data_IF_295015395522
#
_entry.id   IF_295015395522
#
_cell.length_a   1.000
_cell.length_b   1.000
_cell.length_c   1.000
_cell.angle_alpha   90.00
_cell.angle_beta   90.00
_cell.angle_gamma   90.00
#
_symmetry.space_group_name_H-M   'P 1'
#
loop_
_entity.id
_entity.type
_entity.pdbx_description
1 polymer ?
#
# COMPACT_ATOMS: atom_id res chain seq x y z
N UNK A 1 23.78 4.08 -67.39
CA UNK A 1 25.14 4.42 -66.19
C UNK A 1 23.98 4.56 -65.26
N UNK A 2 23.09 4.01 -64.34
CA UNK A 2 22.96 4.97 -63.14
C UNK A 2 22.20 2.82 -62.22
N UNK A 3 23.37 2.91 -61.53
CA UNK A 3 23.02 1.55 -60.72
C UNK A 3 22.58 2.36 -58.99
N UNK A 4 21.28 1.99 -58.92
CA UNK A 4 20.35 2.26 -57.92
C UNK A 4 20.81 0.95 -56.75
N UNK A 5 21.90 1.34 -55.68
CA UNK A 5 21.95 0.43 -54.79
C UNK A 5 20.98 0.00 -54.04
N UNK A 6 20.19 -0.93 -53.81
CA UNK A 6 19.03 -1.42 -52.56
C UNK A 6 20.20 -1.52 -51.07
N UNK A 7 20.33 -0.44 -50.14
CA UNK A 7 20.64 -0.22 -49.04
C UNK A 7 19.53 -1.54 -48.07
N UNK A 8 19.80 -2.59 -48.12
CA UNK A 8 19.13 -3.43 -46.88
C UNK A 8 19.89 -2.84 -45.39
N UNK A 9 18.44 -2.16 -44.69
CA UNK A 9 18.40 -1.93 -43.73
C UNK A 9 18.07 -3.17 -42.56
N UNK A 10 19.38 -3.95 -42.16
CA UNK A 10 19.63 -4.48 -41.57
C UNK A 10 19.07 -4.15 -39.68
N UNK A 11 18.22 -4.51 -39.63
CA UNK A 11 17.42 -4.41 -37.89
C UNK A 11 18.10 -4.75 -36.97
N UNK A 12 18.90 -4.36 -35.75
CA UNK A 12 19.58 -4.95 -34.65
C UNK A 12 18.58 -6.25 -34.29
N UNK A 13 19.39 -7.38 -34.57
CA UNK A 13 19.32 -8.74 -33.92
C UNK A 13 20.06 -8.93 -32.58
N UNK A 14 20.37 -7.63 -31.66
CA UNK A 14 21.17 -7.71 -30.73
C UNK A 14 20.80 -7.15 -29.65
N UNK A 15 20.33 -8.04 -28.73
CA UNK A 15 19.86 -7.87 -27.13
C UNK A 15 18.33 -8.54 -26.57
N UNK A 16 18.18 -9.93 -26.88
CA UNK A 16 16.82 -10.42 -26.27
C UNK A 16 18.06 -11.43 -25.33
N UNK A 17 18.86 -11.98 -25.49
CA UNK A 17 19.42 -13.31 -25.16
C UNK A 17 19.90 -13.23 -23.54
N UNK A 18 20.58 -11.77 -22.65
CA UNK A 18 20.37 -11.85 -21.42
C UNK A 18 19.43 -12.12 -20.37
N UNK A 19 18.04 -11.16 -21.20
CA UNK A 19 17.26 -11.27 -20.04
C UNK A 19 16.55 -12.69 -20.20
N UNK A 20 16.71 -13.68 -21.27
CA UNK A 20 16.03 -15.09 -21.28
C UNK A 20 16.95 -15.67 -20.43
N UNK A 21 18.46 -15.75 -20.11
CA UNK A 21 18.95 -16.33 -19.32
C UNK A 21 18.35 -16.59 -18.32
N UNK A 22 18.42 -14.95 -17.78
CA UNK A 22 18.40 -14.73 -16.71
C UNK A 22 16.59 -14.87 -16.36
N UNK A 23 16.01 -15.05 -17.11
CA UNK A 23 14.49 -15.89 -16.66
C UNK A 23 14.54 -16.86 -16.63
N UNK A 24 15.17 -17.66 -17.36
CA UNK A 24 15.26 -19.55 -17.14
C UNK A 24 15.74 -20.05 -15.96
N UNK A 25 16.43 -19.29 -15.28
CA UNK A 25 17.35 -19.26 -13.56
C UNK A 25 16.64 -19.21 -12.80
N UNK A 26 15.77 -17.66 -12.88
CA UNK A 26 14.74 -17.22 -12.27
C UNK A 26 13.49 -18.72 -12.18
N UNK A 27 13.45 -19.15 -13.39
CA UNK A 27 12.18 -20.03 -13.22
C UNK A 27 12.95 -21.70 -12.81
N UNK A 28 14.21 -22.15 -12.70
CA UNK A 28 14.67 -22.53 -12.12
C UNK A 28 14.67 -22.83 -10.48
N UNK A 29 15.18 -21.73 -10.00
CA UNK A 29 14.83 -21.46 -8.79
C UNK A 29 13.83 -21.51 -7.98
N UNK A 30 12.55 -21.03 -8.53
CA UNK A 30 11.56 -20.78 -8.03
C UNK A 30 10.43 -22.16 -8.64
N UNK A 31 11.21 -23.28 -9.27
CA UNK A 31 10.27 -24.41 -9.88
C UNK A 31 8.83 -24.76 -9.32
N UNK A 32 9.46 -24.97 -7.58
CA UNK A 32 8.59 -25.62 -6.91
C UNK A 32 7.27 -24.58 -6.58
N UNK A 33 7.64 -23.68 -6.50
CA UNK A 33 6.30 -22.57 -6.55
C UNK A 33 5.65 -22.60 -7.76
N UNK A 34 6.51 -22.52 -9.04
CA UNK A 34 5.56 -21.91 -10.46
C UNK A 34 5.06 -23.71 -10.47
N UNK A 35 4.96 -24.63 -9.82
CA UNK A 35 4.79 -25.95 -10.48
C UNK A 35 3.32 -26.20 -9.48
N UNK A 36 3.31 -25.69 -8.07
CA UNK A 36 2.52 -25.17 -7.24
C UNK A 36 1.27 -24.79 -7.70
N UNK A 37 1.82 -23.57 -8.36
CA UNK A 37 0.76 -22.56 -9.44
C UNK A 37 0.02 -23.60 -10.26
N UNK A 38 1.11 -24.28 -11.17
CA UNK A 38 0.19 -25.19 -12.56
C UNK A 38 -0.93 -25.67 -12.12
N UNK A 39 -0.21 -26.79 -10.87
CA UNK A 39 -1.30 -27.70 -10.16
C UNK A 39 -2.34 -27.14 -9.40
N UNK A 40 -2.31 -26.05 -8.59
CA UNK A 40 -3.63 -25.42 -8.17
C UNK A 40 -4.55 -24.69 -9.46
N UNK A 41 -4.11 -23.91 -10.21
CA UNK A 41 -4.78 -23.74 -11.46
C UNK A 41 -5.77 -24.76 -12.18
N UNK A 42 -4.77 -25.62 -12.69
CA UNK A 42 -5.15 -27.17 -13.47
C UNK A 42 -6.27 -27.42 -12.57
N UNK A 43 -6.01 -28.03 -11.94
CA UNK A 43 -7.34 -28.53 -10.31
C UNK A 43 -8.36 -28.06 -10.00
N UNK A 44 -8.15 -26.83 -9.80
CA UNK A 44 -9.68 -25.63 -9.70
C UNK A 44 -9.22 -25.70 -8.04
N UNK A 45 -8.28 -25.62 -7.53
CA UNK A 45 -8.74 -25.99 -6.23
C UNK A 45 -9.02 -24.92 -5.29
N UNK A 46 -9.63 -25.24 -4.05
CA UNK A 46 -10.23 -23.87 -3.62
C UNK A 46 -9.24 -23.42 -2.53
N UNK A 47 -9.11 -21.93 -2.32
CA UNK A 47 -8.00 -21.27 -1.63
C UNK A 47 -8.29 -21.43 0.10
N UNK A 48 -7.19 -21.60 0.29
CA UNK A 48 -7.11 -21.90 2.16
C UNK A 48 -7.55 -20.70 2.67
N UNK A 49 -7.75 -20.85 3.91
CA UNK A 49 -8.17 -19.66 4.84
C UNK A 49 -7.00 -19.29 4.86
N UNK A 50 -7.26 -17.34 4.85
CA UNK A 50 -5.98 -16.48 5.57
C UNK A 50 -5.55 -16.88 7.21
N UNK A 51 -4.30 -16.77 7.27
CA UNK A 51 -3.63 -16.79 8.60
C UNK A 51 -2.82 -15.73 9.24
N UNK A 52 -2.72 -14.79 9.91
CA UNK A 52 -1.96 -13.65 10.61
C UNK A 52 -1.12 -14.27 11.13
N UNK A 53 0.13 -13.15 11.13
CA UNK A 53 1.50 -13.70 11.68
C UNK A 53 1.13 -13.73 13.23
N UNK A 54 1.06 -14.27 14.46
CA UNK A 54 1.36 -14.32 15.77
C UNK A 54 1.43 -13.00 16.52
N UNK A 55 0.85 -12.76 17.17
CA UNK A 55 0.85 -11.43 17.89
C UNK A 55 1.82 -11.02 18.31
N UNK A 56 2.76 -11.82 18.93
CA UNK A 56 4.37 -11.75 19.54
C UNK A 56 5.03 -11.44 18.39
N UNK A 57 5.17 -11.94 17.27
CA UNK A 57 5.78 -11.65 15.68
C UNK A 57 5.66 -9.92 15.85
N UNK A 58 4.58 -9.85 15.62
CA UNK A 58 3.63 -8.89 15.16
C UNK A 58 4.44 -7.48 16.31
N UNK A 59 4.52 -7.89 17.92
CA UNK A 59 4.74 -6.77 18.59
C UNK A 59 6.18 -6.98 18.76
N UNK A 60 7.46 -7.89 18.17
CA UNK A 60 8.52 -7.67 17.98
C UNK A 60 9.00 -6.45 17.30
N UNK A 61 8.38 -6.89 15.74
CA UNK A 61 8.37 -5.99 14.55
C UNK A 61 8.07 -4.58 15.32
N UNK A 62 7.17 -4.38 15.52
CA UNK A 62 7.18 -2.95 16.11
C UNK A 62 7.96 -2.15 17.22
N UNK A 63 8.43 -3.22 18.08
CA UNK A 63 9.31 -2.86 19.26
C UNK A 63 10.92 -2.79 18.65
N UNK A 64 11.43 -3.53 17.66
CA UNK A 64 12.77 -2.91 17.00
C UNK A 64 12.17 -2.50 16.13
N UNK A 65 11.50 -1.65 15.57
CA UNK A 65 11.22 -0.35 14.53
C UNK A 65 11.35 -0.89 13.07
N UNK A 66 10.84 -2.50 13.13
CA UNK A 66 10.93 -3.08 11.79
C UNK A 66 10.70 -2.15 10.80
N UNK A 67 11.01 -2.22 9.12
CA UNK A 67 10.54 -1.51 8.07
C UNK A 67 9.90 -2.91 6.92
N UNK A 68 9.27 -1.99 5.93
CA UNK A 68 8.58 -2.95 4.83
C UNK A 68 9.80 -3.11 4.02
N UNK A 69 9.72 -4.33 3.67
CA UNK A 69 10.87 -4.34 2.86
C UNK A 69 11.05 -4.45 1.73
N UNK A 70 9.74 -3.68 1.06
CA UNK A 70 9.67 -2.91 -0.38
C UNK A 70 9.74 -1.26 -0.70
N UNK A 71 9.75 -0.55 1.10
CA UNK A 71 9.18 0.34 0.67
C UNK A 71 10.00 1.23 2.03
N UNK A 72 10.76 0.43 3.13
CA UNK A 72 11.40 1.28 4.21
C UNK A 72 10.51 1.60 4.87
N UNK A 73 9.35 1.82 4.76
CA UNK A 73 8.32 2.25 5.76
C UNK A 73 8.49 1.55 7.07
N UNK A 74 8.39 2.34 8.19
CA UNK A 74 8.50 1.50 9.54
C UNK A 74 7.49 1.33 9.63
N UNK A 75 6.88 -0.06 10.68
CA UNK A 75 5.77 -0.76 10.81
C UNK A 75 5.34 0.30 12.33
N UNK A 76 4.12 0.67 12.71
CA UNK A 76 3.90 1.28 13.66
C UNK A 76 1.94 1.08 13.61
N UNK A 77 1.67 0.65 15.03
CA UNK A 77 0.23 0.41 14.99
C UNK A 77 -0.54 -0.70 13.64
N UNK A 78 -1.29 0.17 13.13
CA UNK A 78 -2.04 -0.65 12.61
C UNK A 78 -1.38 -0.99 10.73
N UNK A 79 -0.21 -0.18 10.47
CA UNK A 79 -0.41 0.08 9.16
C UNK A 79 0.27 -0.86 8.15
N UNK A 80 0.65 -1.94 8.87
CA UNK A 80 0.70 -3.16 8.37
C UNK A 80 0.66 -4.60 8.80
N UNK A 81 0.74 -5.55 7.49
CA UNK A 81 -0.08 -6.76 7.66
C UNK A 81 0.97 -7.90 6.81
N UNK A 82 0.25 -9.31 7.42
CA UNK A 82 1.19 -10.32 6.92
C UNK A 82 0.59 -11.06 5.53
N UNK A 83 1.06 -11.09 4.87
CA UNK A 83 1.06 -11.28 3.60
C UNK A 83 1.53 -12.55 2.95
N UNK A 84 0.99 -13.07 1.64
CA UNK A 84 1.76 -14.32 0.94
C UNK A 84 2.51 -13.89 -0.48
N UNK A 85 3.61 -13.78 -0.32
CA UNK A 85 4.20 -13.78 -1.32
C UNK A 85 4.01 -14.22 -2.89
N UNK A 86 3.54 -15.51 -2.76
CA UNK A 86 2.80 -15.94 -3.54
C UNK A 86 1.19 -16.33 -2.77
N UNK A 87 0.22 -15.29 -3.44
CA UNK A 87 -1.10 -15.57 -3.81
C UNK A 87 -1.65 -16.41 -3.47
N UNK A 88 -2.24 -17.00 -2.64
CA UNK A 88 -3.39 -17.78 -2.02
C UNK A 88 -4.51 -18.35 -3.43
N UNK A 89 -4.77 -17.22 -4.24
CA UNK A 89 -5.73 -17.52 -5.35
C UNK A 89 -4.85 -17.78 -6.32
N UNK A 90 -3.48 -18.10 -6.68
CA UNK A 90 -2.80 -18.49 -7.53
C UNK A 90 -2.19 -19.52 -6.95
N UNK A 91 -2.71 -20.37 -5.99
CA UNK A 91 -2.10 -21.64 -5.38
C UNK A 91 -0.83 -21.52 -4.16
N UNK A 92 -0.72 -20.22 -3.54
CA UNK A 92 0.11 -20.01 -2.50
C UNK A 92 -0.50 -20.60 -1.28
N UNK A 93 0.44 -21.06 -0.56
CA UNK A 93 0.54 -21.54 0.69
C UNK A 93 0.32 -21.37 2.19
N UNK A 94 -0.37 -21.85 3.27
CA UNK A 94 -0.26 -20.93 4.57
C UNK A 94 1.46 -21.16 5.52
N UNK A 95 2.37 -21.37 4.67
CA UNK A 95 3.44 -21.87 5.23
C UNK A 95 4.73 -20.41 5.97
N UNK A 96 5.25 -20.45 6.37
CA UNK A 96 6.14 -19.45 6.82
C UNK A 96 7.03 -19.06 5.69
N UNK A 97 7.50 -19.75 4.63
CA UNK A 97 8.30 -19.66 3.99
C UNK A 97 7.71 -18.96 2.81
N UNK A 98 6.11 -19.02 2.93
CA UNK A 98 5.30 -17.91 1.58
C UNK A 98 5.02 -16.94 2.23
N UNK A 99 5.27 -16.34 3.63
CA UNK A 99 5.09 -15.31 4.01
C UNK A 99 5.54 -14.18 4.90
N UNK A 100 5.31 -12.84 4.71
CA UNK A 100 6.39 -12.15 4.69
C UNK A 100 5.29 -10.86 5.79
N UNK A 101 5.97 -9.92 6.07
CA UNK A 101 5.35 -8.76 6.62
C UNK A 101 5.22 -7.48 5.43
N UNK A 102 4.63 -6.71 5.72
CA UNK A 102 4.43 -5.70 4.55
C UNK A 102 3.43 -4.34 4.89
N UNK A 103 3.77 -3.07 4.65
CA UNK A 103 3.09 -2.22 4.91
C UNK A 103 1.49 -2.60 4.33
N UNK A 104 0.79 -2.42 4.49
CA UNK A 104 -0.86 -1.82 3.94
C UNK A 104 -0.70 -1.37 2.23
N UNK A 105 -0.07 -0.41 2.30
CA UNK A 105 0.65 0.25 0.66
C UNK A 105 1.02 -0.58 -0.20
N UNK A 106 2.30 -0.89 0.45
CA UNK A 106 3.03 -1.90 -0.61
C UNK A 106 2.11 -3.04 -1.26
N UNK A 107 1.05 -4.05 0.15
CA UNK A 107 0.55 -4.89 0.23
C UNK A 107 -0.48 -4.84 -1.03
N UNK A 108 -1.93 -3.48 -0.89
CA UNK A 108 -2.48 -3.20 -2.04
C UNK A 108 -1.86 -2.99 -3.05
N UNK A 109 -0.76 -2.34 -3.40
CA UNK A 109 -0.52 -2.09 -4.55
C UNK A 109 0.14 -2.98 -5.27
N UNK A 110 0.34 -4.52 -4.18
CA UNK A 110 0.58 -5.57 -5.24
C UNK A 110 -0.87 -6.22 -5.71
N UNK A 111 -1.74 -6.44 -4.65
CA UNK A 111 -2.99 -6.71 -5.42
C UNK A 111 -3.48 -5.96 -6.38
N UNK A 112 -3.70 -4.60 -6.68
CA UNK A 112 -3.76 -3.74 -7.82
C UNK A 112 -2.79 -4.21 -8.90
N UNK A 113 -1.61 -4.81 -8.87
CA UNK A 113 -0.82 -5.59 -10.00
C UNK A 113 -1.51 -6.46 -10.62
N UNK A 114 -1.21 -7.53 -9.22
CA UNK A 114 -2.25 -8.84 -10.01
C UNK A 114 -3.62 -8.28 -10.57
N UNK A 115 -4.40 -7.94 -9.97
CA UNK A 115 -5.70 -7.62 -10.68
C UNK A 115 -5.69 -6.98 -12.12
N UNK A 116 -4.47 -6.19 -12.33
CA UNK A 116 -4.21 -5.17 -13.56
C UNK A 116 -4.10 -6.37 -14.48
N UNK A 117 -3.20 -7.06 -14.08
CA UNK A 117 -2.31 -8.04 -14.67
C UNK A 117 -3.38 -9.16 -15.70
N UNK A 118 -4.04 -9.60 -14.28
CA UNK A 118 -4.68 -10.98 -14.66
C UNK A 118 -6.14 -11.01 -14.16
N UNK A 119 -6.83 -9.70 -14.11
CA UNK A 119 -7.84 -9.50 -14.11
C UNK A 119 -8.63 -10.05 -12.86
N UNK A 120 -9.90 -10.53 -12.70
CA UNK A 120 -10.33 -10.62 -10.84
C UNK A 120 -10.33 -12.37 -11.08
N UNK A 121 -9.83 -13.18 -10.36
CA UNK A 121 -10.26 -14.50 -9.78
C UNK A 121 -11.48 -15.14 -9.85
N UNK A 122 -11.80 -15.93 -10.22
CA UNK A 122 -11.01 -17.49 -10.00
C UNK A 122 -10.22 -17.39 -11.44
N UNK A 123 -8.77 -16.98 -11.08
CA UNK A 123 -7.58 -17.58 -12.51
C UNK A 123 -7.65 -18.82 -13.10
N UNK A 124 -8.18 -19.61 -12.26
CA UNK A 124 -8.60 -21.16 -13.52
C UNK A 124 -9.44 -20.67 -14.49
N UNK A 125 -9.90 -19.93 -14.76
CA UNK A 125 -10.33 -19.55 -15.98
C UNK A 125 -9.46 -18.62 -17.49
N UNK A 126 -8.53 -18.10 -16.78
CA UNK A 126 -7.59 -17.36 -18.07
C UNK A 126 -6.59 -18.86 -18.21
N UNK A 127 -6.30 -20.10 -17.50
CA UNK A 127 -5.43 -20.80 -17.45
C UNK A 127 -5.77 -22.29 -18.03
N UNK A 128 -5.09 -22.59 -19.13
CA UNK A 128 -3.31 -22.53 -19.39
C UNK A 128 -3.14 -20.98 -20.16
N UNK A 129 -3.95 -20.32 -21.07
CA UNK A 129 -4.02 -19.61 -21.93
C UNK A 129 -2.86 -18.10 -21.61
N UNK A 130 -3.03 -17.69 -20.43
CA UNK A 130 -2.67 -16.59 -19.96
C UNK A 130 -1.37 -17.06 -18.84
N UNK A 131 -0.58 -18.63 -19.20
CA UNK A 131 0.20 -18.70 -17.89
C UNK A 131 1.41 -17.94 -18.02
N UNK A 132 1.60 -17.50 -18.53
CA UNK A 132 2.78 -16.75 -19.03
C UNK A 132 2.64 -15.44 -18.11
N UNK A 133 1.94 -14.69 -17.76
CA UNK A 133 1.13 -13.49 -17.27
C UNK A 133 1.47 -14.14 -15.62
N UNK A 134 0.65 -15.16 -15.29
CA UNK A 134 0.98 -15.30 -14.07
C UNK A 134 2.24 -15.84 -13.83
N UNK A 135 3.05 -16.67 -14.67
CA UNK A 135 4.37 -17.00 -13.88
C UNK A 135 5.01 -15.74 -13.77
N UNK A 136 5.10 -14.63 -15.00
CA UNK A 136 5.75 -13.73 -14.83
C UNK A 136 5.64 -12.47 -13.34
N UNK A 137 4.54 -12.57 -12.86
CA UNK A 137 3.87 -11.87 -11.87
C UNK A 137 4.11 -13.02 -10.57
N UNK A 138 4.26 -14.37 -10.05
CA UNK A 138 4.60 -15.15 -9.12
C UNK A 138 6.42 -14.55 -9.49
N UNK A 139 7.11 -14.79 -10.49
CA UNK A 139 8.95 -15.09 -10.10
C UNK A 139 8.67 -13.43 -10.01
N UNK A 140 7.96 -12.30 -10.27
CA UNK A 140 8.37 -11.13 -9.85
C UNK A 140 8.03 -11.11 -8.26
N UNK A 141 7.02 -11.95 -7.86
CA UNK A 141 6.49 -11.80 -6.72
C UNK A 141 7.44 -12.03 -5.44
N UNK A 142 7.88 -13.04 -6.12
CA UNK A 142 9.32 -14.18 -5.21
C UNK A 142 10.98 -12.93 -5.17
N UNK A 143 11.38 -12.71 -6.59
CA UNK A 143 12.41 -12.26 -6.29
C UNK A 143 13.02 -10.82 -6.05
N UNK A 144 11.28 -10.23 -5.71
CA UNK A 144 11.35 -8.45 -4.64
C UNK A 144 11.62 -8.74 -3.52
N UNK A 145 11.04 -10.13 -3.36
CA UNK A 145 11.24 -10.49 -1.57
C UNK A 145 12.75 -11.18 -1.42
N UNK A 146 12.89 -11.57 -1.98
CA UNK A 146 14.34 -12.39 -2.12
C UNK A 146 15.81 -11.83 -2.46
N UNK A 147 15.82 -10.41 -3.31
CA UNK A 147 16.67 -10.07 -3.54
C UNK A 147 16.71 -8.68 -3.42
N UNK A 148 15.35 -8.05 -2.96
CA UNK A 148 15.11 -6.51 -3.25
C UNK A 148 14.44 -5.95 -3.89
N UNK A 149 13.47 -4.77 -3.88
CA UNK A 149 12.92 -4.46 -4.68
C UNK A 149 13.26 -4.09 -5.87
N UNK A 150 14.62 -3.54 -6.13
CA UNK A 150 14.92 -3.34 -7.59
C UNK A 150 14.92 -4.54 -8.56
N UNK A 151 15.24 -5.78 -7.83
CA UNK A 151 15.54 -6.91 -8.49
C UNK A 151 13.90 -6.92 -9.57
N UNK A 152 12.89 -6.39 -9.10
CA UNK A 152 11.55 -6.54 -9.97
C UNK A 152 11.90 -5.89 -10.99
N UNK A 153 12.68 -4.80 -11.83
CA UNK A 153 13.09 -4.76 -13.13
C UNK A 153 13.71 -6.07 -14.35
N UNK A 154 13.74 -6.62 -13.69
CA UNK A 154 13.58 -7.91 -14.43
C UNK A 154 12.30 -8.42 -15.03
N UNK A 155 11.24 -7.89 -14.58
CA UNK A 155 9.80 -8.31 -15.00
C UNK A 155 9.42 -6.68 -15.53
N UNK A 156 9.75 -5.66 -16.32
CA UNK A 156 9.61 -4.72 -16.22
C UNK A 156 8.26 -4.10 -16.37
N UNK A 157 7.64 -5.05 -16.53
CA UNK A 157 5.72 -4.68 -17.76
C UNK A 157 5.32 -5.26 -15.92
N UNK A 158 5.43 -6.02 -14.80
CA UNK A 158 4.63 -6.26 -14.09
C UNK A 158 5.37 -5.53 -12.66
N UNK A 159 6.98 -4.71 -12.43
CA UNK A 159 7.51 -3.83 -11.71
C UNK A 159 7.08 -2.74 -12.21
N UNK A 160 6.55 -1.92 -13.37
CA UNK A 160 6.10 -0.35 -13.39
C UNK A 160 4.96 -0.82 -13.21
N UNK A 161 3.99 -1.43 -13.16
CA UNK A 161 2.71 -1.27 -12.21
C UNK A 161 2.68 -1.36 -11.27
N UNK A 162 3.82 -1.94 -10.69
CA UNK A 162 3.58 -2.09 -8.91
C UNK A 162 4.63 -0.35 -8.68
N UNK A 163 5.48 0.02 -9.39
CA UNK A 163 6.07 1.00 -9.42
C UNK A 163 4.97 2.53 -9.65
N UNK A 164 3.98 2.17 -10.54
CA UNK A 164 2.94 3.04 -10.49
C UNK A 164 2.13 3.28 -9.45
N UNK A 165 1.28 1.98 -9.43
CA UNK A 165 0.58 1.81 -7.96
C UNK A 165 0.83 2.08 -6.67
N UNK A 166 2.19 1.88 -6.34
CA UNK A 166 3.27 2.44 -4.95
C UNK A 166 3.10 4.01 -4.38
N UNK A 167 4.03 4.05 -6.38
CA UNK A 167 5.07 5.41 -5.93
C UNK A 167 5.28 6.53 -7.23
N UNK A 168 3.64 6.19 -7.80
CA UNK A 168 3.20 7.51 -8.93
C UNK A 168 4.61 7.27 -9.70
N UNK A 169 5.17 6.11 -10.18
CA UNK A 169 5.91 5.61 -11.47
C UNK A 169 7.47 6.06 -10.58
N UNK A 170 8.08 6.50 -9.69
CA UNK A 170 9.68 6.49 -9.05
C UNK A 170 9.83 5.35 -8.54
N UNK A 171 10.94 5.55 -8.40
CA UNK A 171 11.33 4.46 -7.35
C UNK A 171 11.90 4.79 -5.89
N UNK A 172 11.75 4.33 -5.36
CA UNK A 172 12.12 4.69 -3.65
C UNK A 172 13.48 5.30 -3.45
N UNK A 173 13.56 6.43 -2.94
CA UNK A 173 14.45 7.46 -3.03
C UNK A 173 15.66 6.31 -1.63
N UNK A 174 15.49 5.44 -0.91
CA UNK A 174 16.24 4.50 -0.05
C UNK A 174 15.63 2.99 0.11
N UNK A 175 16.45 1.88 -0.12
CA UNK A 175 16.07 0.81 0.42
C UNK A 175 15.21 0.65 1.97
N UNK A 176 15.13 -0.68 2.70
CA UNK A 176 14.47 -0.84 3.70
C UNK A 176 16.53 -0.50 4.68
N UNK A 177 16.30 -0.46 5.85
CA UNK A 177 18.23 -0.21 6.90
C UNK A 177 17.51 -1.65 7.95
N UNK A 178 15.67 -1.85 8.53
CA UNK A 178 15.41 -2.22 9.85
C UNK A 178 14.34 -3.40 9.41
N UNK A 179 14.66 -4.27 7.76
CA UNK A 179 13.71 -5.44 7.27
C UNK A 179 13.77 -6.65 7.64
N UNK A 180 12.37 -7.41 8.08
CA UNK A 180 13.02 -8.83 7.73
C UNK A 180 12.15 -9.89 6.70
N UNK A 181 12.91 -10.63 6.44
CA UNK A 181 12.67 -11.15 4.88
C UNK A 181 11.50 -12.39 5.58
N UNK A 182 11.69 -13.15 4.98
CA UNK A 182 10.03 -14.41 5.22
C UNK A 182 10.34 -14.80 6.62
N UNK A 183 8.51 -15.04 7.22
CA UNK A 183 8.86 -15.66 8.17
C UNK A 183 9.37 -16.81 8.64
N UNK A 184 9.87 -17.88 7.87
CA UNK A 184 10.87 -18.49 8.28
C UNK A 184 12.33 -18.38 8.05
N UNK A 185 12.55 -17.19 8.05
CA UNK A 185 14.25 -16.82 8.08
C UNK A 185 14.23 -16.30 9.26
N UNK A 186 13.16 -15.98 10.39
CA UNK A 186 13.68 -15.42 11.55
C UNK A 186 12.83 -15.56 12.33
N UNK A 187 13.16 -15.41 14.05
CA UNK A 187 12.18 -15.47 14.72
C UNK A 187 12.39 -14.84 15.90
N UNK A 188 11.37 -14.49 17.01
CA UNK A 188 10.91 -13.43 18.23
C UNK A 188 12.61 -13.13 18.60
N UNK A 189 13.46 -12.09 19.05
CA UNK A 189 14.61 -12.08 19.40
C UNK A 189 15.49 -11.48 18.44
N UNK A 190 15.37 -12.15 17.20
CA UNK A 190 16.12 -11.96 15.93
C UNK A 190 16.21 -10.57 15.64
N UNK A 191 17.81 -10.01 15.13
CA UNK A 191 17.93 -9.50 14.19
C UNK A 191 17.07 -8.92 12.68
N UNK A 192 17.25 -7.66 11.92
CA UNK A 192 16.84 -7.55 10.95
C UNK A 192 17.81 -8.57 9.98
N UNK A 193 17.21 -9.31 8.83
CA UNK A 193 18.25 -10.14 8.56
C UNK A 193 17.58 -10.31 6.92
N UNK A 194 16.62 -8.83 6.27
CA UNK A 194 16.40 -8.71 4.88
C UNK A 194 17.77 -8.72 4.20
N UNK A 195 17.78 -9.21 2.83
CA UNK A 195 19.37 -9.03 2.49
C UNK A 195 18.85 -7.62 1.61
N UNK A 196 17.68 -7.02 1.45
CA UNK A 196 17.84 -5.62 0.87
C UNK A 196 17.69 -4.84 1.56
N UNK A 197 18.07 -4.67 2.96
CA UNK A 197 18.50 -3.93 3.89
C UNK A 197 19.39 -3.31 3.76
N UNK A 198 19.56 -1.74 2.78
CA UNK A 198 20.88 -1.34 2.77
C UNK A 198 21.38 -1.41 4.16
N UNK A 199 23.06 -1.49 4.23
CA UNK A 199 23.40 -1.11 5.24
C UNK A 199 24.15 0.31 5.50
N UNK A 200 24.19 0.81 6.71
CA UNK A 200 24.37 2.18 7.15
C UNK A 200 25.89 2.64 6.61
N UNK A 201 25.98 2.01 4.86
CA UNK A 201 26.76 2.54 4.58
C UNK A 201 26.65 4.15 4.88
N UNK A 202 27.51 4.83 6.03
CA UNK A 202 27.61 6.24 5.28
C UNK A 202 28.19 6.73 3.63
N UNK A 203 27.49 7.37 3.48
CA UNK A 203 27.61 8.28 1.87
C UNK A 203 27.12 9.57 2.61
N UNK A 204 28.04 10.45 2.27
CA UNK A 204 27.61 12.26 1.81
C UNK A 204 27.69 11.86 0.51
N UNK A 205 26.91 12.66 0.52
CA UNK A 205 26.19 13.64 -1.03
C UNK A 205 26.19 12.72 -1.75
N UNK A 206 25.49 12.53 -2.75
CA UNK A 206 25.42 13.62 -4.14
C UNK A 206 23.89 14.07 -4.14
N UNK A 207 23.74 15.16 -3.79
CA UNK A 207 22.40 16.08 -4.13
C UNK A 207 22.40 16.09 -5.97
N UNK A 208 21.61 15.99 -6.77
CA UNK A 208 21.19 16.97 -7.80
C UNK A 208 20.17 16.47 -8.27
N UNK A 209 18.89 16.84 -7.81
CA UNK A 209 18.03 16.54 -9.33
C UNK A 209 16.74 18.21 -9.53
N UNK A 210 17.17 18.99 -9.86
CA UNK A 210 16.34 20.11 -10.05
C UNK A 210 14.53 19.70 -9.91
N UNK A 211 13.60 20.37 -8.65
CA UNK A 211 12.61 20.08 -8.33
C UNK A 211 11.78 21.43 -9.70
N UNK A 212 11.35 20.05 -10.97
CA UNK A 212 10.93 20.93 -11.46
C UNK A 212 8.97 20.92 -10.28
N UNK A 213 8.15 21.53 -10.74
CA UNK A 213 6.57 21.96 -10.12
C UNK A 213 6.05 20.24 -10.19
N UNK A 214 5.92 19.66 -10.84
CA UNK A 214 5.75 18.18 -10.63
C UNK A 214 6.08 17.10 -10.11
N UNK A 215 7.29 17.61 -9.14
CA UNK A 215 7.56 16.57 -8.49
C UNK A 215 7.40 17.47 -6.98
N UNK A 216 6.76 18.18 -6.76
CA UNK A 216 5.80 18.91 -5.60
C UNK A 216 4.13 18.42 -5.66
N UNK A 217 3.78 18.51 -6.75
CA UNK A 217 2.42 17.74 -6.65
C UNK A 217 2.36 16.23 -6.95
N UNK A 218 3.63 15.52 -7.49
CA UNK A 218 3.26 13.65 -7.17
C UNK A 218 3.76 13.97 -5.70
N UNK A 219 4.80 14.72 -4.80
CA UNK A 219 4.91 14.31 -3.20
C UNK A 219 3.74 14.53 -2.43
N UNK A 220 2.97 15.56 -2.95
CA UNK A 220 1.48 16.12 -2.40
C UNK A 220 0.51 14.59 -2.78
N UNK A 221 0.44 14.06 -3.72
CA UNK A 221 -0.23 12.77 -4.06
C UNK A 221 -0.09 11.84 -3.50
N UNK A 222 1.49 11.64 -2.67
CA UNK A 222 1.97 10.63 -2.24
C UNK A 222 1.25 9.96 -0.44
N UNK A 223 1.56 12.21 0.14
CA UNK A 223 0.78 12.43 1.18
C UNK A 223 -0.61 12.22 1.10
N UNK A 224 -1.20 12.21 0.51
CA UNK A 224 -2.72 12.25 0.16
C UNK A 224 -3.02 10.49 0.17
N UNK A 225 -2.35 9.77 -0.73
CA UNK A 225 -2.80 8.44 -0.40
C UNK A 225 -2.10 7.65 0.98
N UNK A 226 -0.92 8.72 1.66
CA UNK A 226 -0.80 8.04 2.57
C UNK A 226 -2.06 8.67 3.99
N UNK A 227 -2.93 9.84 4.17
CA UNK A 227 -4.16 10.09 4.63
C UNK A 227 -5.12 9.72 4.01
N UNK A 228 -5.14 9.00 2.97
CA UNK A 228 -6.18 8.50 2.04
C UNK A 228 -7.05 7.11 2.92
N UNK A 229 -5.93 6.47 3.64
CA UNK A 229 -5.72 4.76 4.08
C UNK A 229 -5.64 4.90 5.65
N UNK A 230 -5.66 6.44 6.24
CA UNK A 230 -5.99 6.02 7.72
C UNK A 230 -5.05 5.56 8.26
N UNK A 231 -3.74 6.30 8.58
CA UNK A 231 -2.57 6.03 8.82
C UNK A 231 -1.29 6.66 10.26
N UNK A 232 -2.34 7.72 10.43
CA UNK A 232 -2.85 8.33 11.91
C UNK A 232 -3.32 7.70 13.14
N UNK A 233 -2.50 7.21 14.24
CA UNK A 233 -3.12 6.74 15.18
C UNK A 233 -3.05 8.17 16.39
N UNK A 234 -4.28 8.09 17.08
CA UNK A 234 -4.42 9.33 17.67
C UNK A 234 -3.20 9.55 18.88
N UNK A 235 -1.97 10.24 18.80
CA UNK A 235 -1.23 10.96 19.84
C UNK A 235 -1.74 11.10 21.02
N UNK A 236 -1.79 10.50 22.10
CA UNK A 236 -2.04 10.41 23.31
C UNK A 236 -1.45 11.98 23.77
N UNK A 237 -2.22 13.09 23.68
CA UNK A 237 -1.64 14.48 24.00
C UNK A 237 -2.51 14.71 25.40
N UNK A 238 -1.67 13.71 26.77
CA UNK A 238 -2.41 14.30 27.83
C UNK A 238 -1.24 15.00 28.66
N UNK A 239 -2.39 16.24 28.87
CA UNK A 239 -1.04 17.15 29.81
C UNK A 239 -0.23 16.61 30.76
N UNK A 240 0.84 17.29 30.87
CA UNK A 240 1.26 17.56 31.78
C UNK A 240 0.74 18.39 32.97
N UNK A 241 0.32 18.18 34.08
CA UNK A 241 0.46 19.14 35.29
C UNK A 241 1.46 18.46 36.72
N UNK A 242 2.21 19.50 37.44
CA UNK A 242 2.88 19.68 38.09
C UNK A 242 2.14 19.42 39.35
N UNK A 243 2.75 18.39 40.31
CA UNK A 243 3.45 18.24 41.35
C UNK A 243 3.23 17.82 42.88
N UNK A 244 3.55 17.72 43.89
CA UNK A 244 4.58 17.33 44.30
C UNK A 244 5.01 16.22 45.01
N UNK A 245 6.20 15.29 45.42
CA UNK A 245 6.98 14.78 46.85
C UNK A 245 6.06 14.02 47.91
N UNK A 246 5.77 12.95 47.72
CA UNK A 246 6.58 12.33 49.36
C UNK A 246 7.60 11.21 49.10
N UNK A 247 9.03 11.17 49.66
CA UNK A 247 9.40 10.52 50.25
C UNK A 247 8.45 9.21 51.20
N UNK A 248 8.72 7.96 51.74
CA UNK A 248 9.05 7.21 52.16
C UNK A 248 10.19 5.51 51.69
N UNK A 249 11.09 6.04 52.78
CA UNK A 249 11.59 4.87 52.77
C UNK A 249 11.47 3.77 53.70
N UNK A 250 10.88 2.79 53.31
CA UNK A 250 11.04 1.36 54.51
C UNK A 250 11.37 -0.12 53.64
N UNK A 251 12.61 -0.46 54.33
CA UNK A 251 13.21 -1.88 54.88
C UNK A 251 12.60 -2.72 54.52
N UNK A 252 12.45 -4.18 54.22
CA UNK A 252 11.87 -4.89 54.98
C UNK A 252 11.48 -6.49 53.90
N UNK A 253 12.25 -7.62 54.47
CA UNK A 253 12.52 -8.85 53.79
C UNK A 253 11.31 -9.87 53.86
N UNK A 254 11.87 -11.05 52.81
CA UNK A 254 11.81 -12.37 52.99
C UNK A 254 10.09 -12.54 52.58
N UNK A 255 10.46 -13.47 52.05
CA UNK A 255 9.62 -15.10 51.49
C UNK A 255 8.27 -15.41 51.10
N UNK A 256 8.47 -16.35 50.30
CA UNK A 256 7.08 -17.15 49.65
C UNK A 256 5.68 -17.07 49.24
N UNK A 257 4.96 -17.21 48.74
CA UNK A 257 3.99 -18.51 48.50
C UNK A 257 2.75 -17.77 48.13
N UNK A 258 2.14 -18.80 47.36
CA UNK A 258 0.70 -19.28 46.88
C UNK A 258 -0.40 -18.02 46.62
N UNK A 259 -0.24 -17.90 45.17
CA UNK A 259 -2.02 -18.08 44.95
C UNK A 259 -2.65 -16.77 45.09
N UNK A 260 -2.86 -15.98 44.28
CA UNK A 260 -3.82 -15.11 43.55
C UNK A 260 -4.36 -15.35 42.31
N UNK A 261 -5.40 -15.79 42.30
CA UNK A 261 -6.29 -15.31 40.71
C UNK A 261 -6.11 -13.31 40.61
N UNK A 262 -5.98 -13.66 39.34
CA UNK A 262 -5.74 -12.04 38.66
C UNK A 262 -7.10 -11.80 38.28
N UNK A 263 -8.26 -11.06 38.50
CA UNK A 263 -9.05 -10.38 37.73
C UNK A 263 -9.00 -9.75 36.67
N UNK A 264 -9.60 -10.55 35.69
CA UNK A 264 -9.72 -10.48 33.80
C UNK A 264 -10.32 -8.97 33.56
N UNK A 265 -9.20 -8.05 34.07
CA UNK A 265 -9.99 -6.63 33.70
C UNK A 265 -10.20 -6.74 32.67
N UNK A 266 -11.25 -6.61 31.93
CA UNK A 266 -11.90 -6.56 30.28
C UNK A 266 -12.03 -5.03 30.03
N UNK A 267 -10.39 -4.55 29.62
CA UNK A 267 -11.08 -3.21 29.26
C UNK A 267 -11.73 -3.81 27.53
N UNK A 268 -12.53 -3.39 27.82
CA UNK A 268 -13.25 -3.21 26.21
C UNK A 268 -13.06 -1.71 25.69
N UNK A 269 -12.39 -1.97 24.98
CA UNK A 269 -12.66 -0.77 24.00
C UNK A 269 -13.95 -0.50 23.38
N UNK A 270 -14.80 -0.22 24.32
CA UNK A 270 -16.02 0.51 23.49
C UNK A 270 -15.62 1.66 22.34
N UNK A 271 -15.42 0.79 21.21
CA UNK A 271 -15.31 1.58 20.36
C UNK A 271 -16.68 2.19 19.86
N UNK A 272 -16.99 3.28 20.41
CA UNK A 272 -18.11 4.37 20.35
C UNK A 272 -18.61 3.74 18.95
N UNK A 273 -19.62 3.74 18.25
CA UNK A 273 -20.11 4.19 17.01
C UNK A 273 -20.47 5.13 16.93
N UNK A 274 -19.54 6.38 17.00
CA UNK A 274 -19.76 8.09 16.85
C UNK A 274 -20.46 7.93 15.44
N UNK A 275 -21.42 8.00 14.78
CA UNK A 275 -22.23 8.51 13.83
C UNK A 275 -22.52 10.19 13.78
N UNK A 276 -22.20 10.29 12.38
CA UNK A 276 -22.89 12.16 12.06
C UNK A 276 -23.91 11.90 12.47
N UNK A 277 -24.43 13.67 13.12
CA UNK A 277 -25.91 13.91 12.73
C UNK A 277 -26.16 14.38 11.77
N UNK A 278 -27.08 14.90 11.18
CA UNK A 278 -27.73 15.31 10.21
C UNK A 278 -27.19 16.89 10.35
N UNK A 279 -27.02 17.31 10.78
CA UNK A 279 -26.43 18.60 11.03
C UNK A 279 -25.12 18.69 10.40
N UNK A 280 -24.23 17.92 11.44
CA UNK A 280 -22.86 17.83 10.98
C UNK A 280 -23.06 17.21 9.20
N UNK A 281 -23.38 16.29 8.81
CA UNK A 281 -23.60 16.40 7.57
C UNK A 281 -23.62 17.14 6.61
N UNK A 282 -24.60 17.95 7.23
CA UNK A 282 -24.78 19.61 6.11
C UNK A 282 -24.24 20.31 6.24
N UNK A 283 -23.77 20.95 7.68
CA UNK A 283 -22.22 21.63 7.78
C UNK A 283 -21.08 21.03 6.80
N UNK A 284 -20.90 19.86 6.41
CA UNK A 284 -19.81 19.46 5.43
C UNK A 284 -19.98 19.86 4.30
N UNK A 285 -21.22 19.21 3.46
CA UNK A 285 -21.67 19.56 2.55
C UNK A 285 -21.32 20.83 2.00
N UNK A 286 -21.77 21.94 2.85
CA UNK A 286 -21.68 23.45 2.68
C UNK A 286 -20.68 23.81 2.63
N UNK A 287 -19.51 23.60 3.29
CA UNK A 287 -17.95 23.83 3.78
C UNK A 287 -17.24 23.58 1.65
N UNK A 288 -17.64 21.90 1.84
CA UNK A 288 -17.48 21.21 0.17
C UNK A 288 -17.83 21.95 -0.68
N UNK A 289 -19.12 22.20 -0.75
CA UNK A 289 -19.48 23.47 -2.03
C UNK A 289 -18.60 25.06 -1.93
N UNK A 290 -18.36 25.53 -0.95
CA UNK A 290 -17.75 27.01 -0.72
C UNK A 290 -17.05 26.37 -1.00
N UNK A 291 -15.98 24.72 -0.92
CA UNK A 291 -14.40 24.95 -1.56
C UNK A 291 -14.42 24.84 -2.98
N UNK A 292 -15.67 23.99 -3.47
CA UNK A 292 -15.47 23.69 -4.60
C UNK A 292 -15.64 24.41 -5.59
N UNK A 293 -16.93 25.66 -4.93
CA UNK A 293 -16.86 26.85 -6.06
C UNK A 293 -15.76 28.09 -6.07
N UNK A 294 -15.00 27.71 -4.88
CA UNK A 294 -13.83 29.01 -4.94
C UNK A 294 -12.97 28.02 -5.93
N UNK A 295 -12.51 27.09 -6.02
CA UNK A 295 -11.41 26.39 -6.47
C UNK A 295 -11.96 26.27 -8.17
N UNK A 296 -12.86 26.23 -8.61
CA UNK A 296 -13.55 26.39 -10.06
C UNK A 296 -13.42 27.69 -10.34
N UNK A 297 -13.39 28.95 -9.62
CA UNK A 297 -13.92 30.45 -9.68
C UNK A 297 -11.98 30.34 -10.07
N UNK A 298 -11.16 30.06 -9.34
CA UNK A 298 -9.59 30.26 -9.19
C UNK A 298 -9.12 29.33 -10.21
N UNK A 299 -9.35 28.62 -10.73
CA UNK A 299 -8.32 27.24 -11.72
C UNK A 299 -9.40 27.42 -12.81
N UNK A 300 -9.61 28.44 -13.90
CA UNK A 300 -10.31 28.08 -15.28
C UNK A 300 -11.13 26.76 -15.18
N UNK A 301 -12.06 26.84 -14.01
CA UNK A 301 -13.65 26.05 -13.96
C UNK A 301 -13.32 24.68 -13.97
N UNK A 302 -11.84 24.48 -13.76
CA UNK A 302 -11.32 23.13 -13.33
C UNK A 302 -10.84 22.69 -11.99
N UNK A 303 -10.44 21.62 -11.12
CA UNK A 303 -9.52 21.41 -9.62
C UNK A 303 -9.99 19.79 -9.92
N UNK A 304 -8.06 19.33 -8.98
CA UNK A 304 -8.05 17.73 -9.20
C UNK A 304 -9.04 17.07 -8.61
N UNK A 305 -9.76 15.89 -8.40
CA UNK A 305 -10.33 15.11 -7.74
C UNK A 305 -9.47 15.09 -6.94
N UNK A 306 -8.31 14.63 -6.79
CA UNK A 306 -6.82 14.46 -5.40
C UNK A 306 -7.42 15.36 -4.62
N UNK A 307 -7.43 16.35 -5.19
CA UNK A 307 -7.54 17.73 -3.99
C UNK A 307 -8.51 17.70 -2.89
N UNK A 308 -9.95 17.71 -3.76
CA UNK A 308 -11.16 17.47 -3.26
C UNK A 308 -11.38 16.46 -2.07
N UNK A 309 -10.55 15.67 -2.66
CA UNK A 309 -11.09 14.18 -2.05
C UNK A 309 -10.23 14.13 -0.28
N UNK A 310 -9.02 15.02 -0.59
CA UNK A 310 -7.93 15.34 0.31
C UNK A 310 -9.07 16.52 1.92
N UNK A 311 -9.56 17.16 1.31
CA UNK A 311 -10.67 17.72 1.91
C UNK A 311 -11.45 16.74 3.01
N UNK A 312 -12.23 16.08 1.87
CA UNK A 312 -13.39 14.92 2.44
C UNK A 312 -12.28 14.22 3.48
N UNK A 313 -11.32 13.56 3.33
CA UNK A 313 -10.35 12.72 4.09
C UNK A 313 -9.86 13.61 5.16
N UNK A 314 -9.63 14.87 5.23
CA UNK A 314 -9.04 16.04 6.39
C UNK A 314 -10.12 15.89 7.68
N UNK A 315 -11.74 16.48 7.21
CA UNK A 315 -12.55 16.16 7.71
C UNK A 315 -13.08 15.24 8.66
N UNK A 316 -12.85 14.36 8.21
CA UNK A 316 -13.13 13.10 8.20
C UNK A 316 -12.22 12.13 9.77
N UNK A 317 -10.58 12.54 9.29
CA UNK A 317 -9.54 12.42 10.54
C UNK A 317 -9.69 13.46 11.47
N UNK A 318 -10.48 15.08 11.19
CA UNK A 318 -10.90 15.67 11.89
C UNK A 318 -11.64 15.18 13.02
N UNK A 319 -12.48 14.42 12.98
CA UNK A 319 -13.65 13.68 13.90
C UNK A 319 -13.39 12.59 14.02
N UNK A 320 -12.43 11.62 13.93
CA UNK A 320 -12.26 11.03 14.70
C UNK A 320 -12.68 9.65 13.82
N UNK A 321 -13.49 9.42 12.67
CA UNK A 321 -14.47 8.62 12.30
C UNK A 321 -13.87 7.21 11.29
N UNK A 322 -14.26 6.46 11.09
CA UNK A 322 -13.61 5.42 9.90
C UNK A 322 -14.15 5.72 9.02
N UNK A 323 -13.42 5.51 7.55
CA UNK A 323 -13.83 5.37 6.37
C UNK A 323 -15.49 4.95 6.54
N UNK A 324 -15.61 3.68 7.55
CA UNK A 324 -17.46 3.13 6.66
C UNK A 324 -18.15 4.23 7.51
N UNK A 325 -18.10 4.39 8.78
CA UNK A 325 -18.93 5.50 9.26
C UNK A 325 -18.85 6.28 9.06
N UNK A 326 -17.96 7.39 8.35
CA UNK A 326 -18.35 8.54 7.67
C UNK A 326 -19.00 8.65 6.38
N UNK A 327 -18.33 7.56 5.73
CA UNK A 327 -19.88 7.25 4.09
C UNK A 327 -20.83 7.20 4.14
N UNK A 328 -21.25 5.95 5.18
CA UNK A 328 -22.77 5.77 5.35
C UNK A 328 -23.09 7.01 5.68
N UNK A 329 -22.75 8.16 6.75
CA UNK A 329 -23.46 9.08 7.14
C UNK A 329 -23.93 10.08 5.95
N UNK A 330 -22.70 10.42 4.79
CA UNK A 330 -22.68 10.69 3.61
C UNK A 330 -23.60 10.52 2.50
N UNK A 331 -24.07 9.25 3.42
CA UNK A 331 -24.83 8.19 1.50
C UNK A 331 -23.95 7.85 0.51
N UNK A 332 -22.98 7.81 0.86
CA UNK A 332 -21.83 7.15 -0.16
C UNK A 332 -21.67 5.70 0.31
N UNK A 333 -21.32 5.16 -1.12
CA UNK A 333 -21.13 3.97 -1.38
C UNK A 333 -20.05 3.54 -1.30
N UNK A 334 -19.29 2.86 -0.07
CA UNK A 334 -18.59 2.68 0.66
C UNK A 334 -17.10 1.54 -0.22
N UNK A 335 -17.71 1.15 -1.35
CA UNK A 335 -17.04 0.07 -2.26
C UNK A 335 -16.64 0.94 -3.88
N UNK A 336 -16.84 1.94 -3.79
CA UNK A 336 -16.74 2.80 -4.89
C UNK A 336 -15.54 2.55 -4.71
N UNK A 337 -15.28 3.01 -6.55
CA UNK A 337 -13.82 3.79 -6.55
C UNK A 337 -13.73 5.41 -6.10
N UNK A 338 -12.60 5.46 -6.18
CA UNK A 338 -12.17 7.22 -5.56
C UNK A 338 -13.54 8.33 -6.55
N UNK A 339 -13.03 8.12 -7.27
CA UNK A 339 -13.62 9.36 -8.28
C UNK A 339 -15.37 8.80 -8.65
N UNK A 340 -16.09 7.88 -8.01
CA UNK A 340 -17.34 7.21 -7.87
C UNK A 340 -17.42 7.78 -6.42
N UNK A 341 -17.11 7.84 -5.80
CA UNK A 341 -16.61 8.36 -4.57
C UNK A 341 -17.45 10.39 -4.56
N UNK A 342 -16.57 10.59 -4.83
CA UNK A 342 -16.35 11.84 -5.39
C UNK A 342 -17.57 12.49 -5.94
N UNK A 343 -17.68 11.91 -7.30
CA UNK A 343 -18.57 12.40 -7.94
C UNK A 343 -20.38 12.13 -6.94
N UNK A 344 -20.54 11.15 -6.16
CA UNK A 344 -21.64 11.59 -5.22
C UNK A 344 -21.65 12.73 -4.27
N UNK A 345 -20.68 12.88 -3.95
CA UNK A 345 -20.53 14.08 -2.93
C UNK A 345 -20.50 15.48 -3.62
N UNK A 346 -20.21 15.35 -4.42
CA UNK A 346 -20.25 16.39 -5.77
C UNK A 346 -21.76 17.12 -6.37
N UNK A 347 -22.81 15.63 -6.28
CA UNK A 347 -24.24 15.77 -6.71
C UNK A 347 -24.79 15.99 -5.59
N UNK A 348 -24.39 15.63 -4.45
CA UNK A 348 -24.96 15.79 -2.93
C UNK A 348 -25.41 17.20 -2.56
N UNK A 349 -24.44 18.13 -3.36
CA UNK A 349 -24.30 18.96 -3.06
C UNK A 349 -24.56 20.35 -3.76
N UNK A 350 -24.97 19.93 -5.15
CA UNK A 350 -26.26 20.25 -6.90
C UNK A 350 -24.79 21.09 -7.60
N UNK A 351 -23.66 20.36 -7.54
CA UNK A 351 -22.79 20.82 -8.65
C UNK A 351 -22.92 20.18 -9.88
N UNK A 352 -22.94 21.15 -10.98
CA UNK A 352 -22.70 20.40 -12.20
C UNK A 352 -21.67 20.17 -13.06
N UNK A 353 -20.94 18.96 -13.37
CA UNK A 353 -19.75 18.53 -13.57
C UNK A 353 -19.51 17.38 -14.69
N UNK A 354 -18.38 17.37 -14.94
CA UNK A 354 -17.46 16.40 -15.90
C UNK A 354 -16.30 16.12 -15.06
N UNK A 355 -16.05 14.52 -15.11
CA UNK A 355 -14.40 13.96 -15.08
C UNK A 355 -14.08 13.96 -16.09
N UNK A 356 -12.92 14.63 -16.05
CA UNK A 356 -11.71 14.95 -17.61
C UNK A 356 -10.83 13.58 -17.04
N UNK A 357 -10.55 12.25 -18.03
CA UNK A 357 -9.39 12.06 -17.41
C UNK A 357 -7.80 12.64 -18.46
N UNK A 358 -6.64 13.02 -17.38
CA UNK A 358 -5.09 13.37 -17.79
C UNK A 358 -4.14 12.68 -17.36
N UNK A 359 -3.35 12.37 -17.98
CA UNK A 359 -2.24 11.56 -17.43
C UNK A 359 -1.52 11.95 -15.76
N UNK A 360 -2.55 13.41 -14.98
CA UNK A 360 -2.11 13.49 -13.77
C UNK A 360 -3.64 12.57 -13.08
N UNK A 361 -4.01 12.43 -13.41
CA UNK A 361 -5.47 11.53 -12.54
C UNK A 361 -6.93 12.76 -13.37
N UNK A 362 -7.94 12.20 -12.03
CA UNK A 362 -8.94 12.56 -13.02
C UNK A 362 -8.95 14.21 -12.42
N UNK A 363 -9.54 15.36 -13.49
CA UNK A 363 -10.01 16.80 -13.51
C UNK A 363 -11.69 16.81 -13.09
N UNK A 364 -11.83 17.88 -11.87
CA UNK A 364 -13.67 18.16 -12.39
C UNK A 364 -13.39 19.50 -12.97
N UNK A 365 -14.55 19.26 -13.81
CA UNK A 365 -14.34 20.25 -14.71
C UNK A 365 -15.88 21.24 -14.85
N UNK A 366 -16.05 22.49 -14.67
CA UNK A 366 -17.52 22.49 -14.56
C UNK A 366 -18.52 22.13 -16.14
N UNK A 367 -19.57 21.87 -15.63
CA UNK A 367 -19.85 21.46 -17.27
C UNK A 367 -20.81 22.83 -17.46
N UNK A 368 -20.16 23.03 -18.63
CA UNK A 368 -21.44 24.34 -19.65
C UNK A 368 -22.95 23.87 -19.59
N UNK A 369 -23.63 24.85 -19.54
CA UNK A 369 -24.85 24.68 -19.98
C UNK A 369 -25.65 24.12 -20.93
N UNK A 370 -24.67 24.12 -21.96
CA UNK A 370 -24.73 24.00 -23.88
C UNK A 370 -24.11 22.34 -24.35
N UNK A 371 -24.18 21.68 -23.51
CA UNK A 371 -23.80 20.17 -23.40
C UNK A 371 -24.96 19.51 -23.29
#
# INVERSE_FOLDING_TARGET
MSNFSKGELSMNAQSTRPQEETHHLLKLKYQSVLGGAKNFLKNRTKTKNRSSCSSIRVNWLITCEAECPHCGLRFRGGNHNTEHIHPISLGGTNNNDNRIQLCKNCNNARNSVMQALLGHPPFSKIFPQEWDAVERYLLWSEITIDEGLSSGARFPEVHELFLEARFAGESPVSGPKKAFGRLSTWGVGEEPNYIGNTAALRSAHTKTTTGTISSFLRRKARLFFDRLFDYESPTNTGQTTSSPLREEVVTGQSAVDESKVLPKVTQGEQKSNQELSETEVSILRQKWNDHALNCLAQNDGSFFVGDFWQLVSDERIARGLSWRSFERALGVTHKAAMPSKVRQILEQIGLNFIFEKTENGYLIVEASEEE
#
